data_IF_642269052057
#
_entry.id   IF_642269052057
#
_cell.length_a   1.000
_cell.length_b   1.000
_cell.length_c   1.000
_cell.angle_alpha   90.00
_cell.angle_beta   90.00
_cell.angle_gamma   90.00
#
_symmetry.space_group_name_H-M   'P 1'
#
loop_
_entity.id
_entity.type
_entity.pdbx_description
1 polymer ?
#
# COMPACT_ATOMS: atom_id res chain seq x y z
N UNK A 1 78.44 -22.25 32.20
CA UNK A 1 76.49 -21.76 31.84
C UNK A 1 76.04 -20.60 31.01
N UNK A 2 76.23 -21.19 30.14
CA UNK A 2 75.81 -19.78 28.85
C UNK A 2 75.56 -20.81 27.31
N UNK A 3 75.54 -22.16 26.99
CA UNK A 3 75.21 -22.39 26.05
C UNK A 3 73.38 -22.57 26.12
N UNK A 4 72.74 -22.51 27.51
CA UNK A 4 70.96 -23.00 28.05
C UNK A 4 70.65 -21.68 27.57
N UNK A 5 71.08 -20.42 27.87
CA UNK A 5 70.73 -19.49 27.86
C UNK A 5 70.11 -19.06 26.36
N UNK A 6 71.39 -19.22 25.54
CA UNK A 6 71.25 -18.62 23.72
C UNK A 6 69.92 -19.84 22.89
N UNK A 7 69.72 -21.44 23.76
CA UNK A 7 69.06 -21.60 23.07
C UNK A 7 67.51 -21.54 23.12
N UNK A 8 67.63 -20.91 24.62
CA UNK A 8 65.73 -20.51 25.06
C UNK A 8 65.24 -19.52 24.57
N UNK A 9 65.97 -18.20 24.18
CA UNK A 9 65.74 -17.02 23.40
C UNK A 9 64.95 -17.06 22.38
N UNK A 10 65.31 -18.09 21.65
CA UNK A 10 65.28 -17.88 20.00
C UNK A 10 63.53 -18.82 20.35
N UNK A 11 63.69 -19.83 21.12
CA UNK A 11 62.54 -20.96 21.18
C UNK A 11 61.59 -20.14 21.81
N UNK A 12 61.30 -19.16 22.87
CA UNK A 12 60.58 -18.65 23.17
C UNK A 12 60.61 -17.35 22.59
N UNK A 13 60.87 -16.78 21.76
CA UNK A 13 60.67 -15.45 20.54
C UNK A 13 59.96 -16.14 19.49
N UNK A 14 60.24 -17.63 18.83
CA UNK A 14 59.29 -18.14 18.02
C UNK A 14 58.26 -18.71 18.53
N UNK A 15 58.07 -19.36 20.07
CA UNK A 15 56.88 -19.84 20.19
C UNK A 15 55.80 -18.31 20.62
N UNK A 16 55.94 -17.23 21.23
CA UNK A 16 55.54 -15.95 21.68
C UNK A 16 54.97 -15.26 20.16
N UNK A 17 55.93 -15.44 19.08
CA UNK A 17 55.53 -15.00 17.80
C UNK A 17 54.08 -15.68 17.13
N UNK A 18 54.35 -17.37 16.71
CA UNK A 18 53.29 -17.89 17.05
C UNK A 18 51.59 -17.96 17.40
N UNK A 19 51.90 -17.53 18.92
CA UNK A 19 50.78 -17.60 19.86
C UNK A 19 50.29 -16.25 19.47
N UNK A 20 50.86 -14.89 19.09
CA UNK A 20 50.46 -13.97 18.77
C UNK A 20 49.42 -13.66 17.14
N UNK A 21 50.26 -14.87 16.26
CA UNK A 21 49.82 -14.57 14.68
C UNK A 21 47.96 -15.62 14.87
N UNK A 22 48.29 -16.78 16.17
CA UNK A 22 47.19 -17.41 15.94
C UNK A 22 45.93 -16.41 16.37
N UNK A 23 46.75 -16.10 17.55
CA UNK A 23 45.54 -14.78 18.08
C UNK A 23 44.73 -14.16 17.33
N UNK A 24 45.97 -13.43 16.57
CA UNK A 24 45.21 -11.95 16.16
C UNK A 24 44.62 -13.09 14.61
N UNK A 25 44.81 -14.14 13.96
CA UNK A 25 43.82 -14.53 13.04
C UNK A 25 42.11 -14.96 13.40
N UNK A 26 42.55 -15.46 14.91
CA UNK A 26 41.46 -15.56 15.35
C UNK A 26 40.38 -14.44 16.24
N UNK A 27 41.08 -13.54 16.38
CA UNK A 27 40.68 -11.94 16.39
C UNK A 27 40.00 -11.54 15.58
N UNK A 28 40.81 -11.72 14.14
CA UNK A 28 40.24 -11.10 12.52
C UNK A 28 39.41 -12.27 12.42
N UNK A 29 39.64 -13.26 12.24
CA UNK A 29 38.28 -14.55 11.92
C UNK A 29 37.01 -13.53 12.77
N UNK A 30 37.14 -13.71 13.66
CA UNK A 30 35.82 -12.96 14.70
C UNK A 30 34.92 -11.92 14.03
N UNK A 31 36.01 -10.71 14.11
CA UNK A 31 35.92 -9.54 13.77
C UNK A 31 35.08 -9.65 12.50
N UNK A 32 35.47 -10.23 11.63
CA UNK A 32 35.04 -10.59 10.02
C UNK A 32 33.92 -11.63 9.85
N UNK A 33 33.35 -12.06 10.88
CA UNK A 33 32.52 -12.97 11.35
C UNK A 33 30.88 -12.01 12.09
N UNK A 34 31.40 -11.36 12.82
CA UNK A 34 30.74 -9.85 13.54
C UNK A 34 30.24 -9.26 12.44
N UNK A 35 31.29 -8.78 11.68
CA UNK A 35 30.92 -7.50 10.21
C UNK A 35 30.15 -8.08 9.70
N UNK A 36 29.92 -9.72 9.17
CA UNK A 36 29.23 -10.14 8.31
C UNK A 36 28.02 -10.48 8.73
N UNK A 37 27.58 -10.47 10.25
CA UNK A 37 26.74 -10.37 10.82
C UNK A 37 25.46 -8.91 10.90
N UNK A 38 26.54 -7.70 11.14
CA UNK A 38 26.35 -6.16 10.82
C UNK A 38 25.96 -6.16 9.62
N UNK A 39 26.28 -6.75 8.57
CA UNK A 39 25.55 -6.78 7.45
C UNK A 39 24.52 -7.08 7.11
N UNK A 40 24.08 -7.86 7.15
CA UNK A 40 23.48 -8.86 6.91
C UNK A 40 22.15 -8.86 7.75
N UNK A 41 22.02 -7.81 9.02
CA UNK A 41 21.25 -7.03 9.82
C UNK A 41 21.07 -5.71 9.06
N UNK A 42 21.87 -5.00 9.02
CA UNK A 42 21.85 -4.09 7.97
C UNK A 42 21.36 -4.15 6.69
N UNK A 43 21.30 -4.94 5.75
CA UNK A 43 20.43 -5.68 4.85
C UNK A 43 19.09 -5.57 5.07
N UNK A 44 19.37 -6.24 5.86
CA UNK A 44 17.31 -6.81 6.42
C UNK A 44 16.55 -5.28 6.78
N UNK A 45 17.49 -4.65 7.62
CA UNK A 45 16.88 -3.35 8.21
C UNK A 45 16.40 -2.38 6.71
N UNK A 46 16.80 -2.41 5.82
CA UNK A 46 17.36 -1.81 4.83
C UNK A 46 16.06 -2.22 3.71
N UNK A 47 15.77 -3.18 3.60
CA UNK A 47 14.82 -4.23 3.18
C UNK A 47 13.24 -3.79 3.46
N UNK A 48 13.61 -4.15 5.13
CA UNK A 48 12.33 -3.74 5.80
C UNK A 48 11.74 -2.41 5.41
N UNK A 49 12.53 -1.48 5.37
CA UNK A 49 12.37 -0.47 5.66
C UNK A 49 12.13 0.62 4.26
N UNK A 50 12.35 -0.70 2.78
CA UNK A 50 11.87 -0.29 1.62
C UNK A 50 10.51 -1.00 1.10
N UNK A 51 10.16 -2.06 2.05
CA UNK A 51 9.17 -2.71 2.17
C UNK A 51 7.98 -1.65 2.72
N UNK A 52 7.63 -1.46 4.18
CA UNK A 52 7.54 -0.46 4.51
C UNK A 52 6.87 1.13 3.61
N UNK A 53 8.06 1.73 3.12
CA UNK A 53 7.75 2.66 2.53
C UNK A 53 7.07 2.34 1.15
N UNK A 54 7.14 1.77 0.43
CA UNK A 54 6.30 1.13 -0.51
C UNK A 54 4.81 1.06 -0.59
N UNK A 55 4.57 0.37 0.67
CA UNK A 55 3.02 -0.14 1.78
C UNK A 55 2.72 1.36 1.80
N UNK A 56 3.45 2.54 2.90
CA UNK A 56 2.53 3.62 3.14
C UNK A 56 2.56 4.29 2.00
N UNK A 57 3.24 4.29 0.96
CA UNK A 57 3.38 5.04 -0.64
C UNK A 57 1.76 4.43 -1.04
N UNK A 58 2.31 3.41 -1.15
CA UNK A 58 0.28 2.41 -1.73
C UNK A 58 -0.99 3.31 -0.98
N UNK A 59 -0.91 3.16 0.90
CA UNK A 59 -2.20 4.04 1.28
C UNK A 59 -2.02 5.06 0.98
N UNK A 60 -1.27 6.18 1.12
CA UNK A 60 -1.19 7.67 0.92
C UNK A 60 -2.06 7.58 0.06
N UNK A 61 -1.41 6.74 -1.74
CA UNK A 61 -2.29 7.09 -2.99
C UNK A 61 -3.66 6.72 -2.72
N UNK A 62 -4.13 5.36 -2.31
CA UNK A 62 -5.43 4.89 -2.01
C UNK A 62 -6.19 5.97 -1.20
N UNK A 63 -5.67 6.63 -0.29
CA UNK A 63 -6.76 7.27 0.53
C UNK A 63 -6.72 8.80 -0.21
N UNK A 64 -5.94 9.07 -0.96
CA UNK A 64 -6.24 10.54 -1.39
C UNK A 64 -7.13 10.16 -2.75
N UNK A 65 -7.53 8.93 -3.44
CA UNK A 65 -8.57 8.53 -4.24
C UNK A 65 -9.28 8.60 -3.75
N UNK A 66 -9.61 8.24 -2.24
CA UNK A 66 -11.03 8.21 -1.58
C UNK A 66 -11.77 9.53 -1.33
N UNK A 67 -10.47 9.79 -0.83
CA UNK A 67 -10.64 11.98 -0.20
C UNK A 67 -10.83 12.53 -1.42
N UNK A 68 -10.52 12.48 -2.31
CA UNK A 68 -10.69 13.08 -3.36
C UNK A 68 -12.15 13.37 -4.18
N UNK A 69 -12.78 11.91 -4.51
CA UNK A 69 -14.23 11.61 -4.45
C UNK A 69 -15.35 12.31 -3.58
N UNK A 70 -14.79 11.84 -2.85
CA UNK A 70 -15.74 12.52 -1.16
C UNK A 70 -15.39 14.22 -1.61
N UNK A 71 -14.72 14.85 -2.11
CA UNK A 71 -15.24 16.36 -2.03
C UNK A 71 -15.37 16.89 -3.45
N UNK A 72 -15.72 15.84 -4.05
CA UNK A 72 -16.08 16.02 -6.20
C UNK A 72 -17.17 17.11 -5.59
N UNK A 73 -16.56 18.23 -6.23
CA UNK A 73 -16.91 19.31 -6.88
C UNK A 73 -18.29 19.70 -8.03
N UNK A 74 -19.07 18.74 -7.97
CA UNK A 74 -20.45 18.39 -8.70
C UNK A 74 -21.38 19.49 -9.52
N UNK A 75 -21.54 19.74 -11.10
CA UNK A 75 -22.93 20.64 -11.09
C UNK A 75 -24.10 20.03 -11.04
N UNK A 76 -25.22 20.78 -10.12
CA UNK A 76 -26.50 20.50 -10.07
C UNK A 76 -26.99 21.47 -8.89
N UNK A 77 -28.09 21.01 -8.37
CA UNK A 77 -28.88 21.18 -7.23
C UNK A 77 -27.54 20.51 -5.55
N UNK A 78 -28.19 21.42 -4.66
CA UNK A 78 -27.15 21.03 -3.41
C UNK A 78 -27.06 18.96 -3.12
N UNK A 79 -28.13 18.79 -3.79
CA UNK A 79 -28.70 17.82 -3.00
C UNK A 79 -28.52 16.57 -4.30
N UNK A 80 -28.62 17.06 -5.49
CA UNK A 80 -27.56 16.22 -7.04
C UNK A 80 -26.54 15.90 -6.28
N UNK A 81 -25.69 17.13 -5.87
CA UNK A 81 -23.97 16.97 -6.26
C UNK A 81 -23.74 15.63 -4.52
N UNK A 82 -24.75 16.71 -3.55
CA UNK A 82 -24.51 15.23 -2.49
C UNK A 82 -24.52 14.06 -2.36
N UNK A 83 -25.34 13.57 -3.60
CA UNK A 83 -25.83 12.22 -3.94
C UNK A 83 -24.64 11.46 -4.67
N UNK A 84 -24.14 12.61 -5.36
CA UNK A 84 -22.97 12.30 -6.62
C UNK A 84 -21.74 12.21 -5.65
N UNK A 85 -21.54 13.01 -4.69
CA UNK A 85 -20.58 12.82 -3.65
C UNK A 85 -20.21 11.60 -2.94
N UNK A 86 -21.49 10.79 -2.49
CA UNK A 86 -21.58 9.35 -1.74
C UNK A 86 -21.03 8.43 -2.81
N UNK A 87 -22.00 8.42 -3.86
CA UNK A 87 -21.67 7.34 -5.03
C UNK A 87 -20.28 7.56 -5.45
N UNK A 88 -20.10 8.51 -5.65
CA UNK A 88 -18.17 8.28 -5.87
C UNK A 88 -17.40 8.10 -4.56
N UNK A 89 -17.62 8.74 -3.31
CA UNK A 89 -17.20 8.15 -2.09
C UNK A 89 -17.07 6.69 -1.80
N UNK A 90 -18.09 6.17 -2.22
CA UNK A 90 -18.33 4.63 -2.14
C UNK A 90 -17.79 3.92 -3.27
N UNK A 91 -17.35 4.41 -3.94
CA UNK A 91 -16.79 3.42 -5.38
C UNK A 91 -15.28 3.40 -5.05
N UNK A 92 -15.23 4.78 -4.97
CA UNK A 92 -13.69 4.38 -4.89
C UNK A 92 -13.09 3.96 -3.23
N UNK A 93 -13.85 3.94 -1.89
CA UNK A 93 -13.55 3.44 -1.09
C UNK A 93 -13.36 1.86 -1.26
N UNK A 94 -14.49 1.25 -2.02
CA UNK A 94 -14.58 0.06 -2.75
C UNK A 94 -13.54 -0.11 -3.21
N UNK A 95 -13.01 0.29 -3.90
CA UNK A 95 -11.51 0.02 -4.94
C UNK A 95 -10.49 0.54 -4.06
N UNK A 96 -10.62 0.37 -2.73
CA UNK A 96 -9.36 0.92 -1.79
C UNK A 96 -8.42 -0.25 -1.36
N UNK A 97 -9.38 -0.83 -1.25
CA UNK A 97 -8.80 -2.68 -0.39
C UNK A 97 -7.65 -3.05 -2.04
N UNK A 98 -8.30 -3.13 -3.15
CA UNK A 98 -7.79 -3.27 -4.70
C UNK A 98 -6.53 -2.46 -4.88
N UNK A 99 -6.69 -1.03 -4.82
CA UNK A 99 -5.41 -0.22 -4.51
C UNK A 99 -4.32 -0.43 -3.41
N UNK A 100 -4.53 -0.91 -2.33
CA UNK A 100 -3.42 -2.18 -1.42
C UNK A 100 -2.88 -3.32 -1.85
N UNK A 101 -3.31 -3.80 -2.66
CA UNK A 101 -2.84 -5.12 -2.73
C UNK A 101 -3.92 -6.08 -1.87
N UNK A 102 -4.94 -6.03 -2.22
CA UNK A 102 -6.11 -6.89 -1.07
C UNK A 102 -5.47 -7.11 0.42
N UNK A 103 -5.65 -8.52 -0.21
CA UNK A 103 -5.09 -8.79 1.33
C UNK A 103 -4.05 -8.93 1.79
N UNK A 104 -2.84 -9.21 1.03
CA UNK A 104 -1.49 -9.57 1.05
C UNK A 104 -1.11 -7.68 1.54
N UNK A 105 -1.62 -6.82 0.86
CA UNK A 105 -0.95 -5.61 1.13
C UNK A 105 -1.88 -4.99 2.09
N UNK A 106 -2.58 -5.38 2.43
CA UNK A 106 -3.47 -4.80 4.18
C UNK A 106 -2.64 -5.64 5.13
N UNK A 107 -2.16 -7.04 4.99
CA UNK A 107 -1.23 -7.64 6.01
C UNK A 107 -0.09 -6.94 6.09
N UNK A 108 0.32 -6.39 4.64
CA UNK A 108 1.97 -5.72 4.83
C UNK A 108 1.62 -4.63 5.58
N UNK A 109 0.50 -4.17 4.99
CA UNK A 109 0.58 -2.75 6.25
C UNK A 109 0.18 -2.65 7.88
N UNK A 110 -0.23 -3.57 8.11
CA UNK A 110 -0.45 -4.25 9.45
C UNK A 110 1.06 -4.88 9.87
N UNK A 111 2.15 -5.08 9.81
CA UNK A 111 3.20 -5.73 9.64
C UNK A 111 4.37 -5.04 9.74
N UNK A 112 4.00 -3.61 8.93
CA UNK A 112 5.30 -2.81 8.78
C UNK A 112 4.96 -1.66 9.19
N UNK A 113 3.35 -0.67 9.21
CA UNK A 113 3.25 0.58 9.93
C UNK A 113 3.10 0.76 10.95
N UNK A 114 3.59 1.95 11.51
CA UNK A 114 3.30 2.19 13.05
C UNK A 114 2.15 2.01 13.24
N UNK A 115 1.77 1.57 14.87
CA UNK A 115 0.20 1.74 15.39
C UNK A 115 -0.82 2.62 14.98
N UNK A 116 -0.43 4.03 15.03
CA UNK A 116 -1.60 5.17 14.73
C UNK A 116 -1.99 4.72 13.27
N UNK A 117 -0.88 4.42 12.38
CA UNK A 117 -1.66 4.46 10.69
C UNK A 117 -2.30 3.23 10.56
N UNK A 118 -1.84 1.87 11.13
CA UNK A 118 -3.03 0.73 11.60
C UNK A 118 -4.23 1.27 12.30
N UNK A 119 -4.52 1.85 13.05
CA UNK A 119 -5.47 1.82 13.71
C UNK A 119 -6.73 2.87 12.79
N UNK A 120 -6.04 3.80 12.24
CA UNK A 120 -6.67 4.50 10.94
C UNK A 120 -6.69 3.91 9.99
N UNK A 121 -6.24 2.63 9.37
CA UNK A 121 -6.52 1.89 8.23
C UNK A 121 -7.57 0.87 9.03
N UNK A 122 -8.06 0.34 9.80
CA UNK A 122 -8.64 -0.40 10.21
C UNK A 122 -9.94 0.54 10.39
N UNK A 123 -10.36 1.70 10.82
CA UNK A 123 -11.56 2.35 10.46
C UNK A 123 -12.08 2.84 9.31
N UNK A 124 -10.90 2.52 8.24
CA UNK A 124 -11.23 2.92 6.72
C UNK A 124 -11.79 1.52 6.22
N UNK A 125 -11.24 0.52 6.72
CA UNK A 125 -11.88 -0.61 6.30
C UNK A 125 -13.27 -1.12 7.07
N UNK A 126 -13.53 -0.95 8.42
CA UNK A 126 -14.34 -0.72 9.01
C UNK A 126 -15.69 -0.44 8.26
N UNK A 127 -15.15 1.21 7.77
CA UNK A 127 -16.48 2.03 6.83
C UNK A 127 -16.34 0.95 5.17
N UNK A 128 -15.71 0.42 4.78
CA UNK A 128 -15.97 -0.23 3.51
C UNK A 128 -16.55 -1.46 3.85
N UNK A 129 -15.80 -2.20 4.59
CA UNK A 129 -17.17 -2.95 5.46
C UNK A 129 -18.25 -3.26 5.89
N UNK A 130 -18.99 -1.98 6.15
CA UNK A 130 -20.09 -1.42 6.20
C UNK A 130 -20.52 -0.92 4.99
N UNK A 131 -20.20 -0.53 4.26
CA UNK A 131 -20.69 0.02 3.05
C UNK A 131 -21.07 -1.09 2.04
N UNK A 132 -20.13 -1.85 2.28
CA UNK A 132 -19.95 -3.20 1.17
C UNK A 132 -21.78 -4.23 1.64
N UNK A 133 -21.29 -4.47 3.16
CA UNK A 133 -22.90 -5.07 3.39
C UNK A 133 -24.27 -4.18 3.03
N UNK A 134 -24.14 -3.19 3.43
CA UNK A 134 -25.30 -2.20 3.06
C UNK A 134 -25.65 -2.17 1.53
N UNK A 135 -24.38 -2.42 0.53
CA UNK A 135 -24.67 -1.51 -0.66
C UNK A 135 -23.89 -2.89 -1.84
N UNK A 136 -23.28 -3.74 -1.49
CA UNK A 136 -22.69 -4.58 -2.21
C UNK A 136 -23.10 -5.32 -3.46
N UNK A 137 -25.06 -5.23 -3.30
CA UNK A 137 -25.28 -6.20 -4.62
C UNK A 137 -25.01 -4.34 -5.58
N UNK A 138 -25.42 -3.41 -5.34
CA UNK A 138 -25.44 -2.53 -5.90
C UNK A 138 -23.66 -1.90 -6.76
N UNK A 139 -22.74 -2.39 -5.55
CA UNK A 139 -21.34 -2.23 -6.20
C UNK A 139 -20.99 -3.33 -6.87
N UNK A 140 -21.70 -4.78 -6.84
CA UNK A 140 -21.01 -5.92 -7.48
C UNK A 140 -21.64 -5.41 -8.98
N UNK A 141 -22.87 -4.97 -9.16
CA UNK A 141 -23.46 -4.23 -10.44
C UNK A 141 -22.57 -3.48 -11.10
N UNK A 142 -21.89 -2.50 -10.44
CA UNK A 142 -20.99 -1.06 -10.69
C UNK A 142 -20.22 -1.70 -11.50
N UNK A 143 -19.30 -3.12 -10.68
CA UNK A 143 -17.89 -3.45 -11.06
C UNK A 143 -18.26 -4.60 -12.13
N UNK A 144 -19.52 -5.37 -12.48
CA UNK A 144 -19.56 -6.02 -13.54
C UNK A 144 -19.45 -4.80 -15.22
N UNK A 145 -20.48 -3.67 -14.32
CA UNK A 145 -20.93 -2.72 -15.55
C UNK A 145 -19.44 -1.80 -16.12
N UNK A 146 -18.33 -1.68 -15.07
CA UNK A 146 -17.48 -1.24 -15.73
C UNK A 146 -16.32 -2.27 -16.92
N UNK A 147 -16.77 -3.57 -16.37
CA UNK A 147 -16.05 -4.75 -17.04
C UNK A 147 -16.63 -4.45 -18.58
N UNK A 148 -17.94 -4.73 -18.66
CA UNK A 148 -18.71 -4.97 -19.96
C UNK A 148 -18.22 -3.82 -20.81
N UNK A 149 -18.03 -2.03 -20.04
CA UNK A 149 -17.59 -1.05 -20.83
C UNK A 149 -16.51 -0.89 -21.02
N UNK A 150 -15.28 -1.40 -20.21
CA UNK A 150 -13.55 -1.86 -20.68
C UNK A 150 -13.63 -2.66 -21.46
N UNK A 151 -14.28 -4.23 -22.18
CA UNK A 151 -14.22 -4.51 -23.09
C UNK A 151 -14.95 -4.20 -24.19
N UNK A 152 -16.31 -3.43 -24.21
CA UNK A 152 -16.37 -2.50 -25.33
C UNK A 152 -15.57 -1.32 -26.14
N UNK A 153 -14.98 -1.02 -25.09
CA UNK A 153 -14.11 -0.15 -25.51
C UNK A 153 -12.53 -0.35 -25.84
N UNK A 154 -12.67 -1.75 -25.87
CA UNK A 154 -11.25 -2.42 -26.15
C UNK A 154 -11.62 -3.69 -27.58
N UNK A 155 -12.84 -2.78 -28.23
CA UNK A 155 -12.82 -3.74 -28.89
C UNK A 155 -12.81 -3.02 -30.59
N UNK A 156 -11.49 -4.04 -31.43
CA UNK A 156 -10.57 -3.37 -32.15
C UNK A 156 -12.03 -2.77 -33.74
N UNK A 157 -12.10 -1.63 -34.08
CA UNK A 157 -12.60 -1.58 -35.68
C UNK A 157 -12.56 -2.41 -36.67
N UNK A 158 -14.07 -3.11 -36.45
CA UNK A 158 -14.02 -3.69 -37.27
C UNK A 158 -13.68 -4.14 -38.57
N UNK A 159 -12.94 -4.64 -39.10
CA UNK A 159 -12.45 -4.56 -40.95
C UNK A 159 -14.32 -4.18 -41.69
N UNK A 160 -13.93 -3.05 -42.06
CA UNK A 160 -15.52 -2.41 -43.01
C UNK A 160 -16.64 -2.86 -42.80
N UNK A 161 -17.05 -3.34 -41.54
CA UNK A 161 -18.37 -3.14 -41.52
C UNK A 161 -19.09 -2.20 -40.45
N UNK A 162 -19.79 -1.16 -40.62
CA UNK A 162 -20.43 -0.01 -40.25
C UNK A 162 -21.54 -0.10 -39.40
N UNK A 163 -22.07 -1.23 -39.62
CA UNK A 163 -23.05 -2.00 -38.27
C UNK A 163 -22.94 -2.34 -37.65
N UNK A 164 -21.41 -3.22 -36.83
CA UNK A 164 -21.07 -3.91 -35.56
C UNK A 164 -20.02 -2.19 -34.88
N UNK A 165 -19.42 -1.02 -35.68
CA UNK A 165 -19.26 -0.11 -34.90
C UNK A 165 -20.52 0.73 -34.23
N UNK A 166 -21.86 1.07 -34.55
CA UNK A 166 -22.98 1.52 -34.63
C UNK A 166 -23.12 0.70 -33.22
N UNK A 167 -23.44 -0.57 -33.04
CA UNK A 167 -24.16 -1.45 -31.82
C UNK A 167 -23.27 -1.44 -31.26
N UNK A 168 -21.84 -1.17 -31.36
CA UNK A 168 -20.65 -1.03 -30.28
C UNK A 168 -20.98 0.08 -29.45
N UNK A 169 -21.36 1.77 -30.06
CA UNK A 169 -21.33 2.49 -29.56
C UNK A 169 -23.02 2.53 -28.92
N UNK A 170 -24.10 2.06 -29.46
CA UNK A 170 -25.16 1.65 -28.59
C UNK A 170 -25.10 1.00 -27.17
N UNK A 171 -24.31 0.07 -27.41
CA UNK A 171 -23.94 -1.26 -26.45
C UNK A 171 -23.29 0.12 -25.20
N UNK A 172 -22.38 0.61 -25.88
CA UNK A 172 -21.67 1.44 -24.77
C UNK A 172 -22.45 2.75 -24.15
N UNK A 173 -23.23 3.26 -24.93
CA UNK A 173 -23.80 4.04 -24.35
C UNK A 173 -25.42 3.53 -23.40
N UNK A 174 -25.76 2.38 -23.57
CA UNK A 174 -26.34 1.46 -22.91
C UNK A 174 -26.14 1.79 -21.09
N UNK A 175 -24.67 0.89 -21.57
CA UNK A 175 -24.01 0.57 -20.34
C UNK A 175 -23.59 1.54 -19.61
N UNK A 176 -23.32 3.02 -20.11
CA UNK A 176 -23.09 3.96 -19.42
C UNK A 176 -24.54 4.76 -18.66
N UNK A 177 -25.92 4.13 -19.48
CA UNK A 177 -27.33 4.67 -18.58
C UNK A 177 -27.32 3.70 -17.47
N UNK A 178 -26.93 2.48 -17.70
CA UNK A 178 -26.99 1.56 -16.64
C UNK A 178 -25.78 1.87 -15.29
N UNK A 179 -24.52 2.15 -15.91
CA UNK A 179 -23.72 3.11 -14.42
C UNK A 179 -24.42 3.85 -13.95
N UNK A 180 -25.04 5.07 -14.76
CA UNK A 180 -25.47 5.93 -13.79
C UNK A 180 -26.84 5.97 -13.40
N UNK A 181 -27.77 5.07 -13.48
CA UNK A 181 -28.65 4.45 -12.37
C UNK A 181 -27.96 3.55 -11.25
N UNK A 182 -27.28 3.32 -11.28
CA UNK A 182 -26.55 2.14 -10.15
C UNK A 182 -26.10 3.14 -9.23
N UNK A 183 -25.09 4.67 -9.92
CA UNK A 183 -24.61 5.58 -8.57
C UNK A 183 -25.33 6.48 -8.41
N UNK A 184 -26.76 7.01 -8.82
CA UNK A 184 -27.60 7.80 -8.64
C UNK A 184 -28.34 6.79 -7.53
N UNK A 185 -28.94 5.71 -7.53
CA UNK A 185 -29.17 4.43 -6.52
C UNK A 185 -28.40 4.90 -5.17
N UNK A 186 -26.71 3.95 -5.27
CA UNK A 186 -26.19 4.41 -4.65
C UNK A 186 -25.88 5.69 -3.44
N UNK A 187 -25.70 6.68 -4.52
CA UNK A 187 -25.93 7.93 -3.44
C UNK A 187 -26.99 8.57 -2.64
N UNK A 188 -27.82 8.34 -3.23
CA UNK A 188 -29.57 8.30 -2.58
C UNK A 188 -29.91 7.71 -1.49
N UNK A 189 -29.34 6.24 -1.45
CA UNK A 189 -29.78 4.80 -0.57
C UNK A 189 -28.90 5.16 0.67
N UNK A 190 -27.39 5.46 0.35
CA UNK A 190 -26.47 5.72 1.40
C UNK A 190 -26.17 6.92 2.11
N UNK A 191 -26.44 6.55 3.41
CA UNK A 191 -26.19 7.33 4.59
C UNK A 191 -24.39 7.59 4.92
N UNK A 192 -23.59 7.56 4.20
CA UNK A 192 -22.05 7.77 4.25
C UNK A 192 -22.24 9.04 4.72
N UNK A 193 -21.20 9.42 5.58
CA UNK A 193 -20.81 10.77 6.29
C UNK A 193 -19.98 11.17 5.54
N UNK A 194 -19.92 12.04 4.45
CA UNK A 194 -19.00 12.25 3.43
C UNK A 194 -17.91 13.30 4.96
N UNK A 195 -18.15 14.06 5.04
CA UNK A 195 -17.28 15.14 6.25
C UNK A 195 -16.44 14.26 7.20
N UNK A 196 -17.34 13.22 7.82
CA UNK A 196 -16.85 12.19 9.19
C UNK A 196 -15.27 11.40 7.85
N UNK A 197 -16.08 11.11 7.00
CA UNK A 197 -14.71 10.13 5.71
C UNK A 197 -13.23 11.00 5.68
N UNK A 198 -13.86 12.32 4.94
CA UNK A 198 -12.80 13.39 4.66
C UNK A 198 -11.83 13.50 5.92
N UNK A 199 -12.42 13.93 7.02
CA UNK A 199 -11.44 13.88 8.13
C UNK A 199 -11.09 12.61 8.63
N UNK A 200 -11.23 11.21 8.54
CA UNK A 200 -10.48 10.32 8.72
C UNK A 200 -9.25 9.96 7.37
N UNK A 201 -9.96 10.36 6.35
CA UNK A 201 -8.58 10.70 5.84
C UNK A 201 -7.33 11.51 5.16
N UNK A 202 -7.91 12.73 5.74
CA UNK A 202 -6.90 13.28 6.54
C UNK A 202 -5.93 13.15 7.65
N UNK A 203 -6.74 12.37 8.86
CA UNK A 203 -5.95 11.54 9.32
C UNK A 203 -4.80 10.65 9.33
N UNK A 204 -5.54 9.62 8.27
CA UNK A 204 -5.53 8.76 7.61
C UNK A 204 -3.58 8.82 7.00
N UNK A 205 -3.62 9.99 5.93
CA UNK A 205 -2.65 10.54 5.36
C UNK A 205 -1.48 11.61 6.36
N UNK A 206 -2.05 12.34 7.28
CA UNK A 206 -1.24 12.86 8.47
C UNK A 206 -0.10 11.74 8.50
N UNK A 207 -1.13 10.55 8.99
CA UNK A 207 -0.10 9.51 10.39
C UNK A 207 0.55 8.85 9.18
N UNK A 208 0.24 8.78 8.11
CA UNK A 208 1.25 7.78 7.16
C UNK A 208 2.56 8.19 6.61
N UNK A 209 2.12 9.78 6.36
CA UNK A 209 3.57 10.77 6.08
C UNK A 209 4.24 10.94 7.52
N UNK A 210 3.73 10.94 8.27
CA UNK A 210 4.80 11.32 9.79
C UNK A 210 5.52 10.01 9.91
N UNK A 211 4.63 8.64 9.28
CA UNK A 211 5.24 7.21 9.59
C UNK A 211 6.26 7.47 8.75
N UNK A 212 6.16 7.53 7.15
CA UNK A 212 7.01 7.55 6.22
C UNK A 212 8.26 8.51 6.36
N UNK A 213 7.84 9.42 7.07
CA UNK A 213 9.25 10.42 7.34
C UNK A 213 9.84 9.69 8.77
N UNK A 214 9.67 8.95 9.17
CA UNK A 214 9.89 7.66 10.52
C UNK A 214 10.18 8.84 11.78
N UNK A 215 8.96 9.29 12.10
CA UNK A 215 8.45 10.08 12.85
C UNK A 215 7.83 9.32 14.05
N UNK A 216 7.73 8.04 14.27
CA UNK A 216 7.00 6.90 15.19
C UNK A 216 8.26 5.96 15.48
N UNK A 217 9.71 6.24 14.87
CA UNK A 217 10.28 5.86 15.37
C UNK A 217 11.71 6.38 16.11
N UNK A 218 11.37 7.64 16.83
CA UNK A 218 12.28 8.16 17.35
C UNK A 218 12.07 7.95 18.89
N UNK A 219 11.89 7.34 19.45
CA UNK A 219 11.89 7.04 20.91
C UNK A 219 12.67 6.44 21.82
#
# INVERSE_FOLDING_TARGET
>A
MTLVMNAVVPLASVISSATVAIWTKRIDAKNKAEDRRHERVLDFEKRAAEDKKAVLKSLISATIYVKRAAQYEGVGTAEEVASQRRAEAIRELYDFRMRLGLDDGVAELLVYAAPPVRDLVSLLLDEWDRQFREHGYSLTQLDSCKRQLAQSTACPAPREDVTVYYEGELKWSELRKVETVWLDRLGRESDLDLEALVDLCDRTLEAAHKDLRGGYGLE
#
